data_IF_509512792437
#
_entry.id   IF_509512792437
#
_cell.length_a   1.000
_cell.length_b   1.000
_cell.length_c   1.000
_cell.angle_alpha   90.00
_cell.angle_beta   90.00
_cell.angle_gamma   90.00
#
_symmetry.space_group_name_H-M   'P 1'
#
loop_
_entity.id
_entity.type
_entity.pdbx_description
1 polymer ?
#
# COMPACT_ATOMS: atom_id res chain seq x y z
N UNK A 1 -17.06 13.53 3.81
CA UNK A 1 -15.52 12.65 4.15
C UNK A 1 -15.80 11.95 3.13
N UNK A 2 -14.69 12.33 2.05
CA UNK A 2 -14.11 11.14 1.05
C UNK A 2 -13.45 9.79 1.24
N UNK A 3 -13.85 8.59 0.54
CA UNK A 3 -13.26 7.63 0.70
C UNK A 3 -11.93 7.94 1.01
N UNK A 4 -11.10 8.69 0.07
CA UNK A 4 -10.08 7.99 0.06
C UNK A 4 -9.20 8.80 0.92
N UNK A 5 -9.41 10.00 1.94
CA UNK A 5 -9.75 10.73 3.23
C UNK A 5 -9.70 10.00 4.08
N UNK A 6 -10.25 8.77 4.18
CA UNK A 6 -10.54 8.25 5.32
C UNK A 6 -9.25 7.13 4.94
N UNK A 7 -9.16 6.38 4.36
CA UNK A 7 -8.11 5.80 3.93
C UNK A 7 -6.76 6.39 4.38
N UNK A 8 -6.15 7.39 3.98
CA UNK A 8 -4.95 8.12 4.62
C UNK A 8 -5.01 7.93 5.84
N UNK A 9 -6.11 8.40 6.78
CA UNK A 9 -5.95 8.40 8.25
C UNK A 9 -5.92 7.20 8.95
N UNK A 10 -6.17 6.10 8.01
CA UNK A 10 -5.95 5.33 8.57
C UNK A 10 -5.09 4.35 8.62
N UNK A 11 -4.49 4.53 7.35
CA UNK A 11 -2.84 4.54 6.79
C UNK A 11 -1.58 4.78 7.98
N UNK A 12 -2.44 6.13 8.37
CA UNK A 12 -1.02 7.14 9.17
C UNK A 12 -1.15 6.35 10.88
N UNK A 13 -2.47 5.75 11.08
CA UNK A 13 -2.82 5.25 12.30
C UNK A 13 -1.69 4.09 12.12
N UNK A 14 -1.98 2.95 11.00
CA UNK A 14 -1.11 2.04 10.84
C UNK A 14 0.04 2.07 11.20
N UNK A 15 0.97 3.26 10.06
CA UNK A 15 2.03 3.70 10.42
C UNK A 15 2.35 3.30 12.06
N UNK A 16 2.20 4.05 12.95
CA UNK A 16 2.34 4.13 14.36
C UNK A 16 3.12 3.09 14.53
N UNK A 17 1.81 1.77 14.33
CA UNK A 17 1.93 0.68 15.27
C UNK A 17 2.61 -0.54 14.55
N UNK A 18 2.91 -0.56 13.14
CA UNK A 18 3.20 -1.47 12.28
C UNK A 18 5.22 -1.23 12.58
N UNK A 19 5.87 -2.32 12.11
CA UNK A 19 7.27 -2.35 12.22
C UNK A 19 7.68 -2.28 10.98
N UNK A 20 6.65 -3.14 10.01
CA UNK A 20 7.86 -2.82 8.43
C UNK A 20 7.26 -1.50 7.73
N UNK A 21 7.26 -1.92 6.49
CA UNK A 21 6.95 -1.04 5.38
C UNK A 21 5.26 -0.66 4.55
N UNK A 22 5.23 0.50 4.70
CA UNK A 22 3.99 1.01 4.26
C UNK A 22 3.85 1.60 2.71
N UNK A 23 3.98 0.63 1.59
CA UNK A 23 3.26 1.34 0.17
C UNK A 23 2.04 1.66 -0.27
N UNK A 24 2.22 3.01 -0.73
CA UNK A 24 0.88 3.63 -1.44
C UNK A 24 1.09 3.55 -2.83
N UNK A 25 -0.11 3.79 -3.65
CA UNK A 25 -0.39 4.65 -4.61
C UNK A 25 0.29 5.86 -4.43
N UNK A 26 1.37 6.18 -5.66
CA UNK A 26 1.86 7.50 -5.82
C UNK A 26 3.40 6.98 -4.78
N UNK A 27 3.55 5.98 -4.40
CA UNK A 27 4.81 5.79 -3.90
C UNK A 27 5.83 5.26 -4.86
N UNK A 28 7.17 5.70 -5.07
CA UNK A 28 8.00 5.43 -6.29
C UNK A 28 8.46 3.92 -6.50
N UNK A 29 7.79 3.12 -5.24
CA UNK A 29 8.51 1.69 -5.09
C UNK A 29 7.19 0.80 -5.74
N UNK A 30 5.79 1.67 -5.68
CA UNK A 30 4.52 1.19 -5.67
C UNK A 30 4.38 -0.33 -6.83
N UNK A 31 4.57 0.06 -7.99
CA UNK A 31 4.30 -0.57 -9.37
C UNK A 31 5.39 -1.54 -9.05
N UNK A 32 6.60 -1.54 -8.56
CA UNK A 32 7.54 -2.52 -9.02
C UNK A 32 7.07 -3.35 -7.53
N UNK A 33 6.33 -3.01 -6.60
CA UNK A 33 6.15 -4.21 -5.68
C UNK A 33 4.70 -4.73 -5.50
N UNK A 34 3.69 -4.34 -6.45
CA UNK A 34 2.67 -4.63 -6.83
C UNK A 34 2.65 -6.01 -7.89
N UNK A 35 3.98 -5.81 -8.46
CA UNK A 35 4.19 -6.83 -9.82
C UNK A 35 4.52 -8.40 -9.08
N UNK A 36 3.82 -9.14 -9.61
CA UNK A 36 3.81 -10.78 -9.52
C UNK A 36 3.84 -10.73 -11.14
N UNK A 37 5.07 -12.33 -10.22
CA UNK A 37 5.56 -12.75 -11.84
C UNK A 37 4.49 -13.82 -12.93
N UNK A 38 3.57 -14.09 -12.36
CA UNK A 38 2.72 -14.07 -13.36
C UNK A 38 1.42 -12.63 -13.48
N UNK A 39 2.34 -12.31 -14.89
CA UNK A 39 1.59 -11.03 -15.47
C UNK A 39 0.13 -11.29 -15.61
N UNK A 40 -0.51 -11.79 -15.51
CA UNK A 40 -2.01 -12.04 -16.36
C UNK A 40 -2.73 -11.66 -14.67
N UNK A 41 -2.27 -11.33 -13.53
CA UNK A 41 -2.56 -11.19 -12.24
C UNK A 41 -2.16 -9.76 -11.87
N UNK A 42 -2.77 -8.31 -12.59
CA UNK A 42 -2.72 -7.08 -12.40
C UNK A 42 -3.42 -6.08 -11.30
N UNK A 43 -3.19 -6.09 -9.97
CA UNK A 43 -3.57 -5.77 -9.43
C UNK A 43 -3.39 -4.49 -8.65
N UNK A 44 -4.25 -3.78 -7.89
CA UNK A 44 -3.60 -1.75 -7.78
C UNK A 44 -4.73 -2.06 -6.31
N UNK A 45 -3.80 -2.58 -4.86
CA UNK A 45 -4.08 -2.94 -3.62
C UNK A 45 -3.94 -1.21 -3.59
N UNK A 46 -4.46 -1.24 -2.07
CA UNK A 46 -5.12 0.10 -1.91
C UNK A 46 -3.33 0.54 -0.58
N UNK A 47 -2.79 -0.56 -0.43
CA UNK A 47 -1.72 -0.55 0.40
C UNK A 47 -1.04 -2.19 0.50
N UNK A 48 0.31 -1.51 0.45
CA UNK A 48 1.00 -2.98 0.48
C UNK A 48 1.92 -2.68 1.68
N UNK A 49 1.72 -4.06 2.57
CA UNK A 49 2.33 -4.01 3.62
C UNK A 49 3.41 -4.86 3.75
N UNK A 50 4.92 -4.38 4.00
CA UNK A 50 6.33 -5.54 3.74
C UNK A 50 6.49 -5.82 5.45
N UNK A 51 6.14 -7.04 5.72
CA UNK A 51 6.46 -7.34 7.25
C UNK A 51 7.95 -7.14 7.42
N UNK A 52 8.28 -7.23 8.99
CA UNK A 52 10.01 -7.32 9.18
C UNK A 52 10.10 -8.97 10.12
#
# INVERSE_FOLDING_TARGET
MTDSTKLAIEVEVLRERFNGELILPGDLSYDDRRTLYNAAHDKRPAVIALCS
#
